data_IF_657641106300
#
_entry.id   IF_657641106300
#
_cell.length_a   1.000
_cell.length_b   1.000
_cell.length_c   1.000
_cell.angle_alpha   90.00
_cell.angle_beta   90.00
_cell.angle_gamma   90.00
#
_symmetry.space_group_name_H-M   'P 1'
#
loop_
_entity.id
_entity.type
_entity.pdbx_description
1 polymer ?
#
# COMPACT_ATOMS: atom_id res chain seq x y z
N UNK A 1 -23.40 15.28 23.11
CA UNK A 1 -24.54 14.55 22.52
C UNK A 1 -23.85 13.56 21.15
N UNK A 2 -24.33 12.64 21.00
CA UNK A 2 -24.19 11.78 19.70
C UNK A 2 -24.88 12.30 18.54
N UNK A 3 -24.28 12.52 17.77
CA UNK A 3 -24.72 13.62 16.44
C UNK A 3 -25.82 12.47 15.93
N UNK A 4 -26.93 12.09 15.48
CA UNK A 4 -27.16 11.33 14.76
C UNK A 4 -26.60 10.70 13.51
N UNK A 5 -26.56 9.58 12.96
CA UNK A 5 -26.33 9.30 11.81
C UNK A 5 -26.93 9.49 10.89
N UNK A 6 -27.11 10.35 10.03
CA UNK A 6 -27.76 10.45 8.78
C UNK A 6 -28.35 9.45 8.21
N UNK A 7 -29.07 9.45 7.30
CA UNK A 7 -29.39 8.05 5.97
C UNK A 7 -28.68 8.35 4.58
N UNK A 8 -28.33 9.68 4.29
CA UNK A 8 -27.80 9.88 3.08
C UNK A 8 -25.98 10.64 3.71
N UNK A 9 -24.95 10.23 3.01
CA UNK A 9 -23.83 11.03 2.62
C UNK A 9 -23.29 11.66 1.70
N UNK A 10 -22.29 12.16 1.53
CA UNK A 10 -21.54 12.73 0.22
C UNK A 10 -20.28 11.40 0.24
N UNK A 11 -20.42 11.19 -0.96
CA UNK A 11 -19.10 9.60 -1.02
C UNK A 11 -18.77 10.14 -2.79
N UNK A 12 -17.21 9.52 -3.26
CA UNK A 12 -17.08 9.21 -4.28
C UNK A 12 -16.83 7.97 -5.03
N UNK A 13 -17.82 7.55 -5.47
CA UNK A 13 -18.44 6.66 -6.37
C UNK A 13 -17.99 6.23 -7.47
N UNK A 14 -17.14 4.84 -7.40
CA UNK A 14 -16.93 4.04 -9.17
C UNK A 14 -18.02 3.68 -9.97
N UNK A 15 -18.44 4.78 -10.52
CA UNK A 15 -19.61 4.37 -10.99
C UNK A 15 -19.30 3.76 -12.53
N UNK A 16 -18.43 4.02 -13.22
CA UNK A 16 -18.01 3.29 -14.81
C UNK A 16 -16.32 2.56 -14.64
N UNK A 17 -15.82 1.86 -15.41
CA UNK A 17 -14.28 1.83 -15.76
C UNK A 17 -13.74 2.52 -16.55
N UNK A 18 -12.49 3.41 -16.38
CA UNK A 18 -12.08 4.28 -17.08
C UNK A 18 -11.00 5.08 -15.75
N UNK A 19 -10.07 6.29 -16.55
CA UNK A 19 -9.74 7.11 -15.33
C UNK A 19 -10.12 7.14 -14.27
N UNK A 20 -9.51 8.09 -13.21
CA UNK A 20 -10.30 8.76 -12.18
C UNK A 20 -11.92 9.73 -12.47
N UNK A 21 -10.94 10.62 -13.37
CA UNK A 21 -11.86 11.60 -13.53
C UNK A 21 -13.18 11.24 -14.91
N UNK A 22 -13.57 10.19 -15.55
CA UNK A 22 -14.43 9.56 -16.19
C UNK A 22 -15.24 8.25 -15.18
N UNK A 23 -13.98 7.46 -14.27
CA UNK A 23 -14.59 6.63 -13.91
C UNK A 23 -15.61 6.96 -12.17
N UNK A 24 -15.20 7.72 -11.43
CA UNK A 24 -15.51 8.46 -10.42
C UNK A 24 -16.69 9.48 -10.57
N UNK A 25 -17.58 9.01 -9.51
CA UNK A 25 -18.63 10.36 -9.60
C UNK A 25 -18.88 10.77 -7.82
N UNK A 26 -18.97 11.99 -7.73
CA UNK A 26 -19.18 12.44 -6.80
C UNK A 26 -20.73 12.93 -6.37
N UNK A 27 -21.11 12.02 -5.42
CA UNK A 27 -22.63 12.02 -4.94
C UNK A 27 -22.39 12.65 -3.17
N UNK A 28 -23.77 13.18 -3.41
CA UNK A 28 -24.59 13.62 -2.00
C UNK A 28 -25.47 13.40 -1.44
N UNK A 29 -25.77 12.28 -2.17
CA UNK A 29 -26.87 11.35 -1.81
C UNK A 29 -26.36 9.65 -1.34
N UNK A 30 -25.64 9.60 -1.04
CA UNK A 30 -24.93 8.10 -1.37
C UNK A 30 -25.64 7.65 0.19
N UNK A 31 -26.13 6.38 0.30
CA UNK A 31 -27.01 5.85 1.59
C UNK A 31 -25.71 5.72 2.49
N UNK A 32 -25.72 5.54 3.82
CA UNK A 32 -24.90 5.45 4.80
C UNK A 32 -25.44 3.63 5.23
N UNK A 33 -24.47 3.11 4.54
CA UNK A 33 -24.96 1.68 5.47
C UNK A 33 -25.16 1.42 6.82
N UNK A 34 -26.10 1.47 7.26
CA UNK A 34 -26.66 1.17 8.98
C UNK A 34 -26.42 0.02 9.31
N UNK A 35 -27.03 -1.17 8.56
CA UNK A 35 -27.22 -2.41 9.07
C UNK A 35 -25.64 -3.09 8.87
N UNK A 36 -25.36 -2.83 10.47
CA UNK A 36 -24.29 -3.94 10.56
C UNK A 36 -24.05 -5.06 10.83
N UNK A 37 -23.39 -6.17 10.51
CA UNK A 37 -23.50 -7.60 10.24
C UNK A 37 -22.43 -7.33 12.76
N UNK A 38 -22.49 -8.68 13.13
CA UNK A 38 -21.75 -8.78 13.95
C UNK A 38 -20.36 -8.74 13.77
N UNK A 39 -19.50 -8.33 14.57
CA UNK A 39 -17.92 -8.32 14.42
C UNK A 39 -17.57 -6.53 13.13
N UNK A 40 -18.74 -5.97 13.01
CA UNK A 40 -18.62 -4.57 12.23
C UNK A 40 -18.68 -3.57 13.00
N UNK A 41 -18.06 -2.38 12.45
CA UNK A 41 -18.84 -1.10 12.74
C UNK A 41 -18.66 0.02 11.86
N UNK A 42 -19.67 1.05 11.91
CA UNK A 42 -19.96 2.10 11.13
C UNK A 42 -18.88 3.17 11.97
N UNK A 43 -17.71 3.61 11.13
CA UNK A 43 -16.81 4.82 10.96
C UNK A 43 -17.10 5.72 10.44
N UNK A 44 -17.31 6.81 11.49
CA UNK A 44 -17.12 8.81 10.78
C UNK A 44 -15.92 8.49 10.44
N UNK A 45 -15.86 8.88 9.01
CA UNK A 45 -14.33 8.83 8.16
C UNK A 45 -14.04 10.17 8.33
N UNK A 46 -12.76 10.46 8.47
CA UNK A 46 -11.87 11.68 8.84
C UNK A 46 -10.71 11.87 7.77
N UNK A 47 -10.22 10.86 7.37
CA UNK A 47 -9.34 10.91 6.30
C UNK A 47 -9.22 9.53 5.72
N UNK A 48 -9.04 9.84 4.29
CA UNK A 48 -8.89 8.68 3.24
C UNK A 48 -7.61 8.57 2.70
N UNK A 49 -7.18 7.39 2.44
CA UNK A 49 -5.81 7.61 1.55
C UNK A 49 -5.73 6.90 0.20
N UNK A 50 -5.18 7.22 -0.97
CA UNK A 50 -5.26 6.92 -2.15
C UNK A 50 -4.13 5.48 -2.04
N UNK A 51 -4.32 4.47 -3.30
CA UNK A 51 -3.53 3.39 -3.12
C UNK A 51 -3.46 3.33 -5.26
N UNK A 52 -2.16 3.29 -5.65
CA UNK A 52 -2.39 2.62 -7.10
C UNK A 52 -3.16 1.69 -7.65
N UNK A 53 -3.53 0.55 -6.90
CA UNK A 53 -4.19 -0.55 -6.79
C UNK A 53 -5.45 -0.04 -7.43
N UNK A 54 -6.09 0.79 -6.60
CA UNK A 54 -7.65 1.39 -6.59
C UNK A 54 -7.73 2.36 -8.81
N UNK A 55 -6.95 3.03 -8.68
CA UNK A 55 -7.38 3.36 -10.08
C UNK A 55 -6.93 2.86 -11.06
N UNK A 56 -5.95 2.11 -10.73
CA UNK A 56 -5.17 0.73 -11.60
C UNK A 56 -7.04 -0.04 -12.04
N UNK A 57 -7.64 -0.70 -10.86
CA UNK A 57 -9.00 -1.54 -10.81
C UNK A 57 -10.02 -0.96 -11.65
N UNK A 58 -10.26 0.81 -11.81
CA UNK A 58 -10.94 1.36 -12.45
C UNK A 58 -11.00 1.07 -13.99
N UNK A 59 -9.67 1.56 -14.30
CA UNK A 59 -9.47 1.01 -15.62
C UNK A 59 -9.14 -0.37 -16.02
N UNK A 60 -8.56 -1.72 -15.49
CA UNK A 60 -8.93 -2.30 -15.98
C UNK A 60 -10.40 -3.57 -15.88
N UNK A 61 -10.94 -3.31 -14.77
CA UNK A 61 -11.85 -4.43 -14.30
C UNK A 61 -13.25 -4.16 -14.86
N UNK A 62 -14.11 -4.83 -15.66
CA UNK A 62 -15.27 -4.96 -16.22
C UNK A 62 -16.27 -4.17 -15.42
N UNK A 63 -17.37 -3.90 -15.54
CA UNK A 63 -18.36 -3.54 -14.63
C UNK A 63 -18.99 -4.37 -13.35
N UNK A 64 -19.29 -5.37 -14.08
CA UNK A 64 -19.70 -6.78 -13.51
C UNK A 64 -19.12 -7.15 -12.57
N UNK A 65 -17.62 -7.44 -13.09
CA UNK A 65 -16.73 -7.99 -12.05
C UNK A 65 -16.13 -6.97 -10.76
N UNK A 66 -16.31 -5.76 -11.66
CA UNK A 66 -15.63 -4.43 -10.04
C UNK A 66 -17.10 -4.26 -9.10
N UNK A 67 -18.30 -4.70 -9.37
CA UNK A 67 -19.38 -4.94 -7.89
C UNK A 67 -19.92 -3.11 -8.45
N UNK A 68 -20.11 -2.17 -9.90
CA UNK A 68 -20.41 -1.20 -9.73
C UNK A 68 -21.33 -0.52 -9.81
N UNK A 69 -22.12 0.02 -9.15
CA UNK A 69 -21.52 1.42 -8.35
C UNK A 69 -21.20 1.31 -6.79
N UNK A 70 -19.81 1.49 -6.14
CA UNK A 70 -19.49 1.48 -5.07
C UNK A 70 -18.52 2.49 -4.62
N UNK A 71 -18.14 3.15 -3.32
CA UNK A 71 -17.39 3.48 -2.99
C UNK A 71 -16.10 3.31 -3.30
N UNK A 72 -15.28 4.18 -3.58
CA UNK A 72 -13.48 4.09 -3.56
C UNK A 72 -12.89 4.02 -2.46
N UNK A 73 -11.76 3.84 -2.79
CA UNK A 73 -10.27 3.41 -2.32
C UNK A 73 -10.63 2.50 -0.65
N UNK A 74 -9.35 2.05 -0.11
CA UNK A 74 -9.54 1.36 0.81
C UNK A 74 -9.16 1.91 2.75
N UNK A 75 -7.90 2.50 2.08
CA UNK A 75 -7.22 3.02 3.45
C UNK A 75 -8.08 4.36 4.34
N UNK A 76 -8.18 3.89 5.20
CA UNK A 76 -9.07 5.20 6.25
C UNK A 76 -8.41 5.32 7.72
N UNK A 77 -8.90 6.84 8.10
CA UNK A 77 -9.21 6.76 9.50
C UNK A 77 -10.15 7.62 9.92
N UNK A 78 -10.80 7.51 10.67
CA UNK A 78 -11.84 7.90 11.37
C UNK A 78 -12.23 7.55 12.74
N UNK A 79 -13.31 8.09 13.43
CA UNK A 79 -13.90 7.48 14.47
C UNK A 79 -15.28 6.75 14.25
N UNK A 80 -14.91 5.70 15.55
CA UNK A 80 -16.04 4.54 15.45
C UNK A 80 -17.66 5.65 15.30
N UNK A 81 -18.57 5.64 15.52
CA UNK A 81 -20.15 6.28 15.72
C UNK A 81 -20.87 4.77 15.58
N UNK A 82 -21.34 3.18 15.41
CA UNK A 82 -21.91 2.83 15.61
C UNK A 82 -20.79 1.28 15.94
N UNK A 83 -21.07 0.44 16.86
CA UNK A 83 -20.49 -0.81 17.09
C UNK A 83 -20.83 -2.58 17.51
N UNK A 84 -20.95 -3.44 16.53
CA UNK A 84 -21.25 -4.72 16.70
C UNK A 84 -20.24 -5.24 17.23
N UNK A 85 -19.44 -4.77 17.50
CA UNK A 85 -17.84 -5.52 18.17
C UNK A 85 -17.41 -4.81 19.50
N UNK A 86 -16.80 -6.62 20.42
CA UNK A 86 -16.64 -6.20 21.66
C UNK A 86 -15.36 -5.46 21.89
N UNK A 87 -14.67 -5.40 20.85
CA UNK A 87 -12.91 -4.97 21.06
C UNK A 87 -12.99 -3.01 20.54
N UNK A 88 -14.14 -2.77 19.89
CA UNK A 88 -14.07 -1.17 19.27
C UNK A 88 -14.88 -0.80 19.99
N UNK A 89 -15.15 0.08 20.71
CA UNK A 89 -16.83 1.33 21.33
C UNK A 89 -16.36 2.35 20.69
N UNK A 90 -18.03 2.72 20.18
CA UNK A 90 -17.87 4.38 19.92
C UNK A 90 -17.14 5.41 21.06
N UNK A 91 -17.12 6.29 19.68
CA UNK A 91 -15.81 6.88 20.44
C UNK A 91 -14.34 6.59 19.87
N UNK A 92 -14.26 5.41 20.11
CA UNK A 92 -12.72 5.55 19.46
C UNK A 92 -12.24 5.68 18.25
N UNK A 93 -11.23 6.90 17.79
CA UNK A 93 -10.30 6.98 17.38
C UNK A 93 -9.55 5.24 16.70
N UNK A 94 -9.66 5.23 15.75
CA UNK A 94 -9.35 4.21 14.30
C UNK A 94 -8.44 4.28 13.16
N UNK A 95 -7.81 3.36 12.49
CA UNK A 95 -7.05 3.69 11.32
C UNK A 95 -7.68 2.30 10.98
N UNK A 96 -7.20 1.92 10.00
CA UNK A 96 -7.52 0.73 8.94
C UNK A 96 -7.74 0.57 7.66
N UNK A 97 -8.08 -0.61 6.70
CA UNK A 97 -8.67 -0.32 5.56
C UNK A 97 -9.73 -1.30 5.38
N UNK A 98 -10.37 -1.13 4.34
CA UNK A 98 -11.58 -2.07 4.17
C UNK A 98 -11.31 -3.05 2.84
N UNK A 99 -11.05 -4.70 3.49
CA UNK A 99 -10.98 -5.72 2.99
C UNK A 99 -11.35 -5.89 1.33
N UNK A 100 -10.81 -6.15 0.47
CA UNK A 100 -11.28 -6.51 -0.80
C UNK A 100 -12.20 -7.34 -1.00
N UNK A 101 -12.48 -8.63 -0.30
CA UNK A 101 -13.92 -8.81 -0.15
C UNK A 101 -14.93 -8.35 0.59
N UNK A 102 -14.96 -7.30 1.43
CA UNK A 102 -16.09 -6.18 1.38
C UNK A 102 -16.56 -5.65 0.61
N UNK A 103 -15.68 -5.31 -0.69
CA UNK A 103 -16.45 -4.29 -1.71
C UNK A 103 -17.37 -5.16 -2.77
N UNK A 104 -17.70 -6.44 -2.72
CA UNK A 104 -18.55 -7.11 -3.42
C UNK A 104 -19.77 -7.01 -2.54
N UNK A 105 -19.50 -6.89 -1.14
CA UNK A 105 -20.87 -7.40 -0.14
C UNK A 105 -21.33 -6.42 0.57
N UNK A 106 -20.99 -4.86 0.63
CA UNK A 106 -21.18 -4.08 1.23
C UNK A 106 -21.11 -2.51 0.20
N UNK A 107 -20.95 -2.33 -1.10
CA UNK A 107 -20.53 -0.99 -1.80
C UNK A 107 -19.41 -0.26 -1.39
N UNK A 108 -19.17 -0.66 -0.12
CA UNK A 108 -18.24 -0.02 0.74
C UNK A 108 -16.80 0.78 0.17
N UNK A 109 -16.13 1.38 0.40
CA UNK A 109 -14.70 2.37 0.10
C UNK A 109 -14.36 3.21 1.27
N UNK A 110 -13.58 3.97 1.35
CA UNK A 110 -12.95 5.01 2.05
C UNK A 110 -13.06 6.37 2.07
N UNK A 111 -13.53 6.47 0.54
CA UNK A 111 -13.93 7.46 0.22
C UNK A 111 -15.61 8.22 0.05
N UNK A 112 -15.78 8.36 1.31
CA UNK A 112 -17.33 8.53 1.95
C UNK A 112 -17.06 8.98 3.27
N UNK A 113 -18.10 9.83 3.57
CA UNK A 113 -17.96 10.05 5.14
C UNK A 113 -18.21 9.38 6.05
N UNK A 114 -19.10 8.36 6.20
CA UNK A 114 -19.12 7.03 6.92
C UNK A 114 -19.06 5.82 6.14
N UNK A 115 -18.02 5.21 6.62
CA UNK A 115 -17.55 3.44 6.34
C UNK A 115 -18.33 2.49 7.17
N UNK A 116 -18.61 1.46 6.37
CA UNK A 116 -18.80 0.00 7.36
C UNK A 116 -18.04 -0.86 6.71
N UNK A 117 -17.50 -1.13 8.69
CA UNK A 117 -15.43 -1.61 7.68
C UNK A 117 -15.97 -3.00 9.31
N UNK A 118 -15.10 -3.85 8.69
CA UNK A 118 -14.88 -5.01 9.57
C UNK A 118 -14.21 -4.90 11.24
N UNK A 119 -14.77 -4.84 12.04
CA UNK A 119 -13.51 -4.70 13.27
C UNK A 119 -12.34 -4.94 13.09
N UNK A 120 -11.90 -6.02 12.90
CA UNK A 120 -10.64 -6.74 12.54
C UNK A 120 -9.71 -6.40 11.55
N UNK A 121 -10.46 -5.48 10.47
CA UNK A 121 -9.62 -4.40 9.83
C UNK A 121 -8.83 -3.47 10.10
N UNK A 122 -9.23 -3.04 11.85
CA UNK A 122 -9.28 -1.67 12.38
C UNK A 122 -8.52 -2.00 13.68
N UNK A 123 -7.14 -0.85 13.76
CA UNK A 123 -6.63 -0.89 14.93
C UNK A 123 -7.14 0.54 15.81
N UNK A 124 -7.15 0.95 16.96
CA UNK A 124 -6.68 2.27 17.48
C UNK A 124 -5.86 3.11 17.31
N UNK A 125 -6.13 4.30 16.92
CA UNK A 125 -4.85 5.42 16.15
C UNK A 125 -4.33 5.67 17.47
N UNK A 126 -3.03 5.86 17.25
CA UNK A 126 -1.71 5.79 18.36
C UNK A 126 -2.12 7.78 18.49
N UNK A 127 -2.05 8.04 20.01
CA UNK A 127 -2.17 10.18 19.68
C UNK A 127 -1.02 10.71 19.43
N UNK A 128 -0.10 10.06 18.90
CA UNK A 128 0.81 10.47 18.37
C UNK A 128 1.22 10.63 16.98
N UNK A 129 0.10 10.51 16.09
CA UNK A 129 -0.35 10.46 14.59
C UNK A 129 -1.50 11.00 14.33
N UNK A 130 -1.71 12.03 13.27
CA UNK A 130 -2.97 12.84 13.21
C UNK A 130 -3.83 12.04 12.36
N UNK A 131 -5.16 12.02 12.02
CA UNK A 131 -5.95 11.14 11.34
C UNK A 131 -5.71 11.23 10.02
N UNK A 132 -4.87 12.67 9.79
CA UNK A 132 -4.15 12.19 8.20
C UNK A 132 -3.31 11.93 7.73
N UNK A 133 -2.14 11.21 8.98
CA UNK A 133 -0.97 10.36 9.07
C UNK A 133 -1.59 9.55 9.22
N UNK A 134 -2.53 8.93 9.90
CA UNK A 134 -3.24 7.26 10.15
C UNK A 134 -3.66 6.49 9.24
N UNK A 135 -4.69 7.10 8.09
CA UNK A 135 -5.29 7.22 7.04
C UNK A 135 -4.01 6.25 6.19
N UNK A 136 -2.69 7.17 6.06
CA UNK A 136 -1.78 6.35 4.92
C UNK A 136 -0.80 4.83 5.30
N UNK A 137 -1.15 4.26 6.50
CA UNK A 137 -0.43 3.56 7.22
C UNK A 137 -0.82 2.35 6.56
N UNK A 138 -2.25 2.02 6.24
CA UNK A 138 -2.85 0.16 6.50
C UNK A 138 -2.47 -0.69 5.21
N UNK A 139 -2.46 -0.56 4.12
CA UNK A 139 -2.63 -1.28 2.94
C UNK A 139 -0.95 -0.83 2.35
N UNK A 140 -0.47 0.05 2.46
CA UNK A 140 0.94 0.19 2.41
C UNK A 140 1.98 -0.34 3.32
N UNK A 141 1.43 0.00 4.44
CA UNK A 141 2.13 -0.48 5.73
C UNK A 141 2.40 -2.13 5.92
N UNK A 142 1.01 -2.54 5.94
CA UNK A 142 1.40 -4.14 6.07
C UNK A 142 1.80 -4.59 5.10
N UNK A 143 1.90 -4.20 3.92
CA UNK A 143 2.51 -4.69 2.56
C UNK A 143 3.84 -4.98 3.09
N UNK A 144 4.61 -3.93 3.54
CA UNK A 144 6.22 -3.92 3.81
C UNK A 144 5.93 -4.59 5.21
N UNK A 145 5.21 -4.64 6.07
CA UNK A 145 5.67 -5.51 7.06
C UNK A 145 5.51 -6.66 6.84
N UNK A 146 4.47 -7.56 5.80
CA UNK A 146 4.68 -8.66 5.50
C UNK A 146 5.41 -9.34 4.70
N UNK A 147 6.62 -8.35 3.94
CA UNK A 147 7.33 -7.93 3.48
C UNK A 147 8.59 -8.42 4.31
N UNK A 148 9.08 -8.10 5.10
CA UNK A 148 9.88 -7.73 5.83
C UNK A 148 10.49 -8.58 7.21
N UNK A 149 8.63 -8.67 7.63
CA UNK A 149 8.63 -9.30 8.95
C UNK A 149 8.37 -10.98 8.99
N UNK A 150 7.63 -11.16 8.12
CA UNK A 150 6.95 -12.28 8.09
C UNK A 150 7.41 -12.76 6.98
N UNK A 151 7.73 -12.87 5.81
CA UNK A 151 7.97 -13.32 4.42
C UNK A 151 9.64 -13.52 4.29
N UNK A 152 10.34 -12.09 4.67
CA UNK A 152 11.91 -12.33 4.61
C UNK A 152 12.28 -12.62 6.30
N UNK A 153 11.57 -12.53 6.99
CA UNK A 153 11.72 -12.31 8.79
C UNK A 153 13.37 -11.66 8.97
N UNK A 154 13.53 -10.65 8.11
CA UNK A 154 14.79 -9.75 8.38
C UNK A 154 15.15 -9.54 9.57
N UNK A 155 16.84 -10.05 9.90
CA UNK A 155 17.25 -10.43 11.23
C UNK A 155 18.41 -9.24 10.99
N UNK A 156 19.51 -8.96 12.40
CA UNK A 156 20.36 -7.97 12.41
C UNK A 156 21.46 -8.57 11.94
N UNK A 157 22.05 -7.41 11.10
CA UNK A 157 23.04 -7.42 10.41
C UNK A 157 22.97 -8.26 8.58
N UNK A 158 21.72 -8.86 8.20
CA UNK A 158 21.71 -8.99 6.77
C UNK A 158 20.98 -7.80 6.14
N UNK A 159 21.63 -7.99 4.77
CA UNK A 159 21.20 -6.25 3.87
C UNK A 159 20.38 -6.88 2.58
N UNK A 160 19.93 -5.78 2.92
CA UNK A 160 18.34 -5.39 2.15
C UNK A 160 18.58 -4.57 1.25
N UNK A 161 18.34 -4.89 0.00
CA UNK A 161 18.03 -4.27 -1.42
C UNK A 161 16.72 -3.59 -1.10
N UNK A 162 16.09 -2.72 -1.66
CA UNK A 162 14.73 -2.00 -2.03
C UNK A 162 14.18 -1.18 -3.11
N UNK A 163 14.30 -2.04 -4.61
CA UNK A 163 13.82 -1.02 -5.31
C UNK A 163 12.62 -0.41 -5.33
N UNK A 164 12.53 0.91 -5.49
CA UNK A 164 11.46 1.59 -5.41
C UNK A 164 11.37 2.49 -3.66
N UNK A 165 12.66 2.39 -3.44
CA UNK A 165 12.70 3.42 -1.58
C UNK A 165 11.97 4.59 -1.68
N UNK A 166 11.63 5.33 -2.39
CA UNK A 166 10.57 6.61 -2.48
C UNK A 166 8.99 5.81 -2.65
N UNK A 167 8.55 4.87 -2.80
CA UNK A 167 7.40 4.18 -3.02
C UNK A 167 6.74 3.96 -1.65
N UNK A 168 5.23 4.02 -1.08
CA UNK A 168 5.03 4.27 0.10
C UNK A 168 5.47 2.47 1.05
N UNK A 169 5.56 1.52 -0.17
CA UNK A 169 5.55 0.26 0.83
C UNK A 169 7.21 0.25 0.60
N UNK A 170 7.61 0.55 -0.73
CA UNK A 170 9.75 0.75 -0.29
C UNK A 170 10.35 1.64 0.98
N UNK A 171 9.49 2.86 1.36
CA UNK A 171 9.33 3.54 2.53
C UNK A 171 9.28 3.03 3.77
N UNK A 172 8.15 2.44 3.75
CA UNK A 172 7.88 1.75 5.43
C UNK A 172 9.43 0.63 5.18
N UNK A 173 9.09 -0.26 3.93
CA UNK A 173 10.26 -1.82 4.11
C UNK A 173 11.38 -1.00 4.34
N UNK A 174 11.88 0.11 4.13
CA UNK A 174 13.25 0.66 4.65
C UNK A 174 13.52 0.78 6.12
N UNK A 175 12.54 1.45 6.63
CA UNK A 175 12.37 2.11 8.12
C UNK A 175 11.87 0.68 8.93
N UNK A 176 11.28 -0.53 8.37
CA UNK A 176 11.23 -1.53 9.38
C UNK A 176 12.52 -2.80 9.02
N UNK A 177 12.90 -2.54 7.93
CA UNK A 177 14.95 -3.72 7.81
C UNK A 177 15.30 -3.12 8.74
N UNK A 178 14.92 -1.50 9.21
CA UNK A 178 16.07 -0.85 9.98
C UNK A 178 16.31 -1.21 11.83
N UNK A 179 14.71 -1.07 11.82
CA UNK A 179 14.13 -1.38 12.99
C UNK A 179 15.29 -2.93 13.19
N UNK A 180 14.63 -3.82 12.58
CA UNK A 180 14.66 -4.98 12.40
C UNK A 180 16.75 -5.39 12.26
N UNK A 181 17.59 -4.22 12.47
CA UNK A 181 18.91 -4.09 12.27
C UNK A 181 19.28 -4.38 10.89
N UNK A 182 19.14 -4.57 9.89
CA UNK A 182 19.62 -4.64 8.63
C UNK A 182 20.40 -3.28 8.11
N UNK A 183 21.47 -3.63 7.07
CA UNK A 183 21.93 -2.85 6.42
C UNK A 183 21.16 -2.37 5.23
N UNK A 184 20.65 -1.27 4.54
CA UNK A 184 19.52 -1.00 3.66
C UNK A 184 20.02 -0.35 2.42
N UNK A 185 20.29 -1.04 1.20
CA UNK A 185 20.78 -0.60 0.22
C UNK A 185 19.50 -0.18 -0.68
N UNK A 186 18.94 0.87 -1.00
CA UNK A 186 17.71 1.55 -1.80
C UNK A 186 17.89 2.44 -2.91
N UNK A 187 17.00 2.26 -3.87
CA UNK A 187 17.27 2.51 -5.36
C UNK A 187 16.19 3.33 -5.34
N UNK A 188 15.82 4.77 -5.72
CA UNK A 188 15.31 5.91 -6.73
C UNK A 188 15.67 6.87 -7.69
N UNK A 189 15.15 7.87 -8.23
CA UNK A 189 15.57 8.87 -8.73
C UNK A 189 16.32 9.81 -7.84
N UNK A 190 17.32 10.30 -8.10
CA UNK A 190 18.54 11.19 -7.32
C UNK A 190 17.32 12.51 -6.47
N UNK A 191 16.80 12.69 -6.92
CA UNK A 191 15.82 14.02 -6.27
C UNK A 191 14.91 13.59 -5.26
N UNK A 192 15.02 12.12 -4.74
CA UNK A 192 14.50 11.18 -4.13
C UNK A 192 15.42 10.63 -2.62
N UNK A 193 16.81 11.36 -3.28
CA UNK A 193 18.44 10.47 -2.37
C UNK A 193 17.58 11.19 -0.73
N UNK A 194 17.66 12.08 -0.35
CA UNK A 194 17.41 12.90 0.59
C UNK A 194 16.06 12.21 1.49
N UNK A 195 15.02 12.24 0.84
CA UNK A 195 13.84 11.36 1.26
C UNK A 195 13.89 9.39 1.76
N UNK A 196 14.92 9.18 0.95
CA UNK A 196 15.56 7.79 1.02
C UNK A 196 16.37 7.23 2.30
N UNK A 197 17.18 8.36 2.03
CA UNK A 197 17.92 8.45 3.49
C UNK A 197 17.74 8.58 4.75
N UNK A 198 16.96 9.61 4.86
CA UNK A 198 15.38 9.80 6.25
C UNK A 198 15.05 8.71 6.53
N UNK A 199 14.58 7.60 5.38
CA UNK A 199 13.56 6.77 5.90
C UNK A 199 14.58 6.05 6.58
N UNK A 200 15.81 5.92 6.29
CA UNK A 200 17.18 4.83 7.00
C UNK A 200 17.65 4.30 6.17
N UNK A 201 17.76 4.09 4.66
CA UNK A 201 18.72 3.44 3.76
C UNK A 201 20.29 4.20 3.76
N UNK A 202 21.58 3.00 4.28
CA UNK A 202 22.63 3.47 4.31
C UNK A 202 23.15 3.85 2.95
N UNK A 203 22.45 3.06 2.00
CA UNK A 203 23.36 3.05 0.58
C UNK A 203 22.34 3.87 -0.63
N UNK A 204 22.46 4.78 -0.90
CA UNK A 204 21.43 4.90 -2.35
C UNK A 204 22.02 4.85 -3.85
N UNK A 205 21.05 4.40 -4.58
CA UNK A 205 21.68 3.82 -5.87
C UNK A 205 20.09 4.74 -6.92
N UNK A 206 20.75 5.66 -7.35
CA UNK A 206 19.75 6.38 -8.74
C UNK A 206 20.08 5.93 -9.79
N UNK A 207 19.08 4.58 -9.70
CA UNK A 207 18.33 4.05 -10.80
C UNK A 207 18.17 4.63 -12.51
N UNK A 208 17.99 5.93 -12.60
CA UNK A 208 18.10 6.88 -13.51
C UNK A 208 19.07 7.27 -14.61
N UNK A 209 20.83 6.81 -13.61
CA UNK A 209 21.87 7.03 -13.89
C UNK A 209 22.28 5.47 -14.40
N UNK A 210 22.05 4.75 -14.30
CA UNK A 210 22.46 3.58 -14.11
C UNK A 210 21.77 1.92 -14.75
N UNK A 211 22.28 1.20 -15.50
CA UNK A 211 21.40 -0.13 -15.51
C UNK A 211 21.74 -0.65 -14.33
N UNK A 212 20.56 -0.86 -13.41
CA UNK A 212 20.12 -0.90 -11.96
C UNK A 212 21.12 -2.97 -12.29
N UNK A 213 20.55 -3.86 -12.89
CA UNK A 213 20.96 -5.19 -12.35
C UNK A 213 22.39 -5.25 -12.85
N UNK A 214 23.02 -4.32 -13.64
CA UNK A 214 24.41 -4.32 -14.59
C UNK A 214 25.20 -3.69 -12.72
N UNK A 215 24.86 -2.63 -12.28
CA UNK A 215 25.26 -1.84 -11.27
C UNK A 215 25.40 -2.88 -9.93
N UNK A 216 24.40 -3.45 -9.64
CA UNK A 216 24.36 -4.15 -8.81
C UNK A 216 25.07 -5.80 -8.59
N UNK A 217 24.94 -6.25 -9.79
CA UNK A 217 26.61 -6.71 -10.26
C UNK A 217 28.11 -6.23 -9.81
N UNK A 218 28.15 -5.29 -10.58
CA UNK A 218 29.38 -5.23 -10.22
C UNK A 218 29.42 -5.00 -8.98
N UNK A 219 28.92 -4.20 -8.32
CA UNK A 219 29.35 -3.72 -6.96
C UNK A 219 29.34 -4.82 -5.60
N UNK A 220 27.89 -5.50 -6.13
CA UNK A 220 27.41 -6.31 -5.07
C UNK A 220 27.72 -8.48 -5.21
N UNK A 221 28.76 -8.33 -6.37
CA UNK A 221 28.51 -10.17 -6.30
C UNK A 221 29.41 -10.73 -5.41
N UNK A 222 30.46 -10.11 -5.01
CA UNK A 222 31.53 -10.76 -3.46
C UNK A 222 30.43 -10.06 -2.14
N UNK A 223 29.40 -9.00 -2.09
CA UNK A 223 28.87 -9.12 -1.16
C UNK A 223 27.00 -8.96 -1.34
N UNK A 224 26.78 -10.05 -1.47
CA UNK A 224 25.52 -10.56 -1.80
C UNK A 224 24.06 -9.83 -0.63
N UNK A 225 23.11 -9.25 -1.44
CA UNK A 225 22.01 -9.46 -0.24
C UNK A 225 21.30 -10.50 -0.21
N UNK A 226 20.65 -10.63 1.14
CA UNK A 226 20.09 -11.60 1.94
C UNK A 226 18.52 -11.38 1.28
N UNK A 227 17.95 -10.86 1.32
CA UNK A 227 16.92 -9.83 0.38
C UNK A 227 16.94 -8.96 -0.80
N UNK A 228 15.81 -9.35 -1.50
CA UNK A 228 15.58 -7.88 -2.45
C UNK A 228 13.98 -7.72 -2.33
N UNK A 229 13.83 -6.72 -1.61
CA UNK A 229 12.02 -6.19 -2.05
C UNK A 229 12.16 -5.03 -3.35
N UNK A 230 10.84 -5.94 -3.92
CA UNK A 230 10.89 -4.82 -5.45
C UNK A 230 9.66 -4.13 -5.10
N UNK A 231 9.32 -2.93 -4.93
CA UNK A 231 8.30 -2.16 -4.47
C UNK A 231 7.41 -1.31 -5.79
N UNK A 232 8.10 -1.27 -6.61
CA UNK A 232 7.59 -0.84 -7.88
C UNK A 232 6.33 -1.64 -8.26
N UNK A 233 6.50 -2.55 -8.35
CA UNK A 233 5.80 -3.66 -9.45
C UNK A 233 5.92 -3.48 -10.62
N UNK A 234 7.17 -3.70 -10.93
CA UNK A 234 7.89 -3.57 -12.25
C UNK A 234 7.59 -4.62 -12.88
N UNK A 235 6.90 -4.61 -14.61
CA UNK A 235 6.91 -5.50 -15.85
C UNK A 235 8.28 -6.34 -16.49
N UNK A 236 9.15 -5.88 -16.55
CA UNK A 236 10.51 -6.29 -16.46
C UNK A 236 11.32 -6.94 -15.44
N UNK A 237 11.70 -8.50 -16.13
CA UNK A 237 12.09 -9.32 -15.12
C UNK A 237 13.22 -8.99 -14.97
N UNK A 238 14.12 -8.29 -15.67
CA UNK A 238 15.88 -8.14 -15.99
C UNK A 238 15.88 -8.62 -13.76
N UNK A 239 15.84 -7.49 -13.08
CA UNK A 239 15.65 -7.31 -11.91
C UNK A 239 16.08 -9.13 -11.25
N UNK A 240 14.96 -9.61 -11.12
CA UNK A 240 15.49 -11.16 -11.37
C UNK A 240 15.97 -12.21 -11.48
N UNK A 241 15.76 -11.69 -13.18
CA UNK A 241 16.52 -12.97 -13.76
C UNK A 241 18.26 -12.80 -13.95
N UNK A 242 18.52 -11.55 -13.16
CA UNK A 242 20.07 -11.04 -12.97
C UNK A 242 20.27 -11.48 -11.45
N UNK A 243 19.39 -12.03 -10.93
CA UNK A 243 19.63 -11.39 -9.00
C UNK A 243 20.56 -12.14 -8.69
N UNK A 244 20.91 -13.57 -9.00
CA UNK A 244 21.76 -14.82 -9.05
C UNK A 244 23.41 -14.08 -8.94
N UNK A 245 23.87 -13.57 -9.49
CA UNK A 245 24.94 -12.28 -9.45
C UNK A 245 25.44 -11.96 -8.00
N UNK A 246 24.09 -10.97 -7.85
CA UNK A 246 23.93 -10.10 -6.36
C UNK A 246 22.94 -10.52 -5.22
N UNK A 247 22.24 -11.58 -5.20
CA UNK A 247 21.66 -12.22 -4.48
C UNK A 247 21.58 -13.47 -3.84
N UNK A 248 21.82 -13.83 -2.47
CA UNK A 248 21.67 -14.79 -1.97
C UNK A 248 21.54 -16.06 -2.13
N UNK A 249 22.13 -17.36 -2.64
CA UNK A 249 21.01 -18.72 -2.98
C UNK A 249 20.30 -18.88 -1.44
N UNK A 250 20.11 -18.57 -0.39
CA UNK A 250 19.60 -18.66 0.26
C UNK A 250 18.93 -17.61 1.17
N UNK A 251 18.63 -16.80 0.12
CA UNK A 251 17.91 -15.34 0.06
C UNK A 251 16.49 -15.64 -0.25
N UNK A 252 15.83 -14.31 -0.87
CA UNK A 252 14.74 -14.34 -1.31
C UNK A 252 14.70 -13.06 -2.04
N UNK A 253 14.05 -12.97 -3.65
CA UNK A 253 13.40 -12.00 -4.22
C UNK A 253 11.43 -11.68 -3.70
N UNK A 254 11.36 -10.74 -3.06
CA UNK A 254 10.57 -10.77 -2.55
C UNK A 254 9.26 -9.22 -3.72
N UNK A 255 8.16 -9.08 -4.13
CA UNK A 255 7.93 -8.45 -5.10
C UNK A 255 6.05 -8.37 -4.49
N UNK A 256 5.90 -7.23 -5.12
CA UNK A 256 4.43 -6.63 -4.27
C UNK A 256 3.64 -6.85 -5.89
N UNK A 257 3.96 -7.63 -6.95
CA UNK A 257 3.53 -8.19 -8.42
C UNK A 257 3.65 -7.11 -9.39
N UNK A 258 3.61 -7.51 -10.89
CA UNK A 258 3.79 -6.65 -11.62
C UNK A 258 2.24 -5.70 -11.80
N UNK A 259 2.41 -4.32 -11.60
CA UNK A 259 1.55 -3.64 -11.56
C UNK A 259 0.96 -2.46 -12.96
N UNK A 260 0.53 -3.34 -14.33
CA UNK A 260 0.63 -2.97 -15.13
C UNK A 260 -0.25 -1.44 -15.23
N UNK A 261 -0.38 -0.48 -16.19
CA UNK A 261 -0.79 0.38 -16.20
C UNK A 261 -2.30 0.67 -17.29
N UNK A 262 -1.64 -0.62 -18.28
CA UNK A 262 -2.90 -0.69 -19.21
C UNK A 262 -2.85 -2.24 -19.85
N UNK A 263 -3.40 -2.65 -20.66
CA UNK A 263 -3.75 -3.73 -21.25
C UNK A 263 -3.36 -3.88 -22.60
N UNK A 264 -1.97 -3.37 -23.20
CA UNK A 264 -0.88 -2.91 -24.57
C UNK A 264 -0.95 -4.37 -24.47
N UNK A 265 -0.19 -4.67 -25.78
CA UNK A 265 0.22 -5.94 -26.23
C UNK A 265 2.07 -5.91 -25.48
N UNK A 266 2.51 -5.00 -25.21
CA UNK A 266 3.68 -5.23 -24.82
C UNK A 266 3.91 -5.49 -22.83
N UNK A 267 2.72 -4.73 -22.60
CA UNK A 267 2.89 -5.05 -21.19
C UNK A 267 2.49 -6.87 -20.91
N UNK A 268 1.29 -7.14 -21.53
CA UNK A 268 0.78 -8.57 -21.89
C UNK A 268 1.98 -9.16 -21.74
N UNK A 269 2.94 -9.16 -22.78
CA UNK A 269 3.77 -10.08 -23.05
C UNK A 269 4.89 -9.50 -21.90
N UNK A 270 4.87 -8.83 -21.51
CA UNK A 270 6.38 -8.44 -20.24
C UNK A 270 5.56 -9.31 -18.74
N UNK A 271 4.11 -9.15 -18.94
CA UNK A 271 3.35 -10.04 -17.58
C UNK A 271 3.95 -11.19 -17.85
N UNK A 272 3.77 -12.00 -19.19
CA UNK A 272 4.03 -13.37 -19.42
C UNK A 272 5.52 -14.14 -19.50
N UNK A 273 6.45 -12.90 -19.68
CA UNK A 273 7.95 -13.38 -19.75
C UNK A 273 8.40 -13.12 -17.94
N UNK A 274 7.54 -12.12 -17.17
CA UNK A 274 7.92 -12.47 -16.29
C UNK A 274 7.15 -13.38 -14.92
N UNK A 275 6.12 -13.82 -15.37
CA UNK A 275 5.44 -14.81 -14.91
C UNK A 275 6.00 -16.13 -15.38
N UNK A 276 6.72 -16.75 -16.35
CA UNK A 276 7.74 -17.75 -16.76
C UNK A 276 8.83 -17.85 -16.33
N UNK A 277 9.39 -16.42 -15.88
CA UNK A 277 11.25 -16.44 -15.26
C UNK A 277 10.34 -16.58 -14.00
N UNK A 278 9.63 -16.33 -13.19
CA UNK A 278 9.17 -16.75 -11.60
C UNK A 278 9.02 -18.28 -11.18
N UNK A 279 8.19 -18.99 -12.71
CA UNK A 279 7.90 -20.18 -12.46
C UNK A 279 9.23 -21.26 -13.03
N UNK A 280 10.31 -20.73 -13.45
CA UNK A 280 11.73 -21.45 -14.32
C UNK A 280 11.81 -22.31 -13.18
N UNK A 281 12.00 -23.59 -13.30
CA UNK A 281 12.75 -24.45 -12.64
C UNK A 281 14.70 -24.57 -12.72
N UNK A 282 15.56 -24.26 -11.49
CA UNK A 282 16.44 -23.96 -11.46
C UNK A 282 17.44 -24.97 -12.57
N UNK A 283 16.80 -26.29 -12.53
CA UNK A 283 17.49 -27.38 -13.42
C UNK A 283 17.87 -26.88 -15.35
N UNK A 284 16.47 -26.31 -15.17
CA UNK A 284 16.10 -24.96 -16.73
C UNK A 284 16.83 -24.08 -17.15
N UNK A 285 17.90 -23.34 -15.49
CA UNK A 285 18.04 -22.11 -15.71
C UNK A 285 17.11 -20.92 -15.10
N UNK A 286 17.10 -21.77 -14.41
CA UNK A 286 15.66 -20.80 -13.07
C UNK A 286 16.65 -20.00 -11.94
N UNK A 287 16.54 -18.97 -11.32
CA UNK A 287 17.26 -18.50 -10.74
C UNK A 287 17.15 -19.90 -9.12
N UNK A 288 18.49 -19.42 -8.66
CA UNK A 288 18.82 -19.81 -7.35
C UNK A 288 17.91 -19.72 -6.33
N UNK A 289 17.91 -18.06 -5.86
CA UNK A 289 16.89 -17.29 -4.83
C UNK A 289 15.77 -17.76 -5.58
N UNK A 290 14.29 -17.83 -4.45
CA UNK A 290 12.88 -18.02 -4.90
C UNK A 290 12.30 -16.56 -4.95
N UNK A 291 11.69 -16.62 -6.13
CA UNK A 291 10.50 -15.47 -6.69
C UNK A 291 9.99 -15.41 -5.16
N UNK A 292 9.12 -14.56 -4.73
CA UNK A 292 7.83 -14.23 -3.72
C UNK A 292 7.20 -13.03 -4.16
N UNK A 293 6.28 -13.49 -4.64
CA UNK A 293 4.64 -12.59 -4.27
C UNK A 293 4.09 -12.05 -3.12
N UNK A 294 3.70 -10.94 -2.81
CA UNK A 294 3.09 -10.94 -1.81
C UNK A 294 2.02 -9.86 -2.23
N UNK A 295 1.00 -10.21 -1.26
CA UNK A 295 -0.39 -9.73 -1.48
C UNK A 295 -0.92 -9.12 -0.43
N UNK A 296 -0.97 -8.49 0.28
CA UNK A 296 -1.72 -8.33 1.90
C UNK A 296 -3.20 -8.54 2.05
N UNK A 297 -3.23 -9.70 2.99
CA UNK A 297 -4.44 -10.15 3.75
C UNK A 297 -4.96 -9.57 5.15
N UNK A 298 -5.61 -9.20 5.32
CA UNK A 298 -6.23 -8.52 6.63
C UNK A 298 -6.06 -9.68 8.04
N UNK A 299 -4.94 -9.57 8.43
CA UNK A 299 -4.64 -10.07 9.89
C UNK A 299 -4.71 -8.99 11.19
N UNK A 300 -5.40 -9.10 12.22
CA UNK A 300 -5.17 -8.01 13.16
C UNK A 300 -3.97 -8.22 13.99
N UNK A 301 -3.63 -8.85 14.27
CA UNK A 301 -2.18 -9.52 14.70
C UNK A 301 -1.10 -9.01 14.48
N UNK A 302 -1.25 -8.78 12.78
CA UNK A 302 0.11 -7.91 12.03
C UNK A 302 -0.28 -6.26 12.44
N UNK A 303 -2.02 -6.12 12.04
CA UNK A 303 -1.63 -4.61 12.24
C UNK A 303 -1.17 -4.28 13.44
N UNK A 304 -2.27 -4.55 14.67
CA UNK A 304 -1.38 -4.38 16.04
C UNK A 304 0.04 -4.88 15.84
N UNK A 305 0.56 -5.19 15.87
CA UNK A 305 2.12 -5.25 16.02
C UNK A 305 2.73 -4.50 14.79
N UNK A 306 2.04 -3.55 13.93
CA UNK A 306 2.67 -2.99 13.39
C UNK A 306 1.96 -1.58 14.08
N UNK A 307 1.24 -1.28 14.30
CA UNK A 307 0.64 -0.35 15.26
C UNK A 307 1.58 0.02 16.66
N UNK A 308 2.18 -0.96 17.23
CA UNK A 308 3.46 -0.61 18.00
C UNK A 308 4.24 0.01 17.71
N UNK A 309 5.18 -0.03 16.70
CA UNK A 309 6.20 0.68 16.32
C UNK A 309 5.47 2.08 15.54
N UNK A 310 4.57 2.17 14.86
CA UNK A 310 4.03 3.32 14.66
C UNK A 310 3.45 4.53 16.32
N UNK A 311 3.51 3.61 17.29
CA UNK A 311 3.06 4.00 18.84
C UNK A 311 4.54 4.86 19.61
N UNK A 312 5.11 3.85 19.54
CA UNK A 312 6.69 3.99 20.12
C UNK A 312 7.38 5.19 19.28
N UNK A 313 7.25 5.44 17.98
CA UNK A 313 7.44 6.59 17.44
C UNK A 313 8.91 5.29 16.24
N UNK A 314 9.05 4.41 16.24
CA UNK A 314 10.27 3.70 15.64
C UNK A 314 10.02 3.64 13.83
N UNK A 315 8.42 3.89 13.92
CA UNK A 315 8.10 3.78 12.03
C UNK A 315 7.48 5.32 12.27
N UNK A 316 7.78 6.05 11.21
CA UNK A 316 6.76 7.36 10.66
C UNK A 316 6.03 7.00 9.47
N UNK A 317 5.17 7.77 9.96
CA UNK A 317 3.90 7.71 8.63
C UNK A 317 4.52 9.06 7.79
N UNK A 318 4.17 8.52 6.22
CA UNK A 318 4.79 9.15 4.94
C UNK A 318 3.41 9.51 4.51
N UNK A 319 3.27 10.66 4.06
CA UNK A 319 2.28 11.72 3.37
C UNK A 319 3.18 12.29 2.67
N UNK A 320 2.99 12.49 1.61
CA UNK A 320 3.41 13.34 0.04
C UNK A 320 2.46 14.78 0.23
N UNK A 321 1.06 14.44 0.42
CA UNK A 321 0.46 15.18 -0.21
C UNK A 321 -1.19 15.23 0.27
N UNK A 322 -2.26 16.39 0.83
CA UNK A 322 -2.99 16.57 1.40
C UNK A 322 -3.94 17.05 0.64
N UNK A 323 -5.17 16.85 0.13
CA UNK A 323 -6.19 17.02 -0.64
C UNK A 323 -7.96 17.23 0.32
N UNK A 324 -8.38 18.47 -0.38
CA UNK A 324 -9.91 18.08 0.38
C UNK A 324 -10.82 17.24 -0.36
N UNK A 325 -11.96 17.00 0.36
CA UNK A 325 -12.98 15.95 -0.13
C UNK A 325 -13.55 16.40 -1.33
N UNK A 326 -13.74 17.32 -1.81
CA UNK A 326 -13.92 17.73 -3.00
C UNK A 326 -13.07 17.52 -4.27
N UNK A 327 -11.67 17.69 -3.65
CA UNK A 327 -10.61 17.82 -4.75
C UNK A 327 -9.98 16.26 -4.93
N UNK A 328 -10.73 15.52 -4.17
CA UNK A 328 -10.13 13.63 -4.81
C UNK A 328 -9.71 13.39 -5.95
N UNK A 329 -10.30 13.95 -7.22
CA UNK A 329 -9.92 13.80 -8.58
C UNK A 329 -8.11 14.67 -8.24
N UNK A 330 -8.01 15.42 -7.96
CA UNK A 330 -6.28 16.15 -7.91
C UNK A 330 -5.36 15.36 -7.34
N UNK A 331 -6.14 14.84 -5.92
CA UNK A 331 -5.39 13.83 -5.40
C UNK A 331 -4.97 12.79 -6.50
N UNK A 332 -6.00 12.08 -7.21
CA UNK A 332 -5.76 11.14 -8.14
C UNK A 332 -4.78 11.48 -9.23
N UNK A 333 -4.73 12.59 -9.71
CA UNK A 333 -3.52 13.10 -10.49
C UNK A 333 -2.95 13.28 -10.16
N UNK A 334 -2.05 13.55 -8.88
CA UNK A 334 -1.02 13.89 -8.31
C UNK A 334 -0.40 12.04 -8.36
N UNK A 335 -1.39 11.12 -7.72
CA UNK A 335 -0.76 10.05 -7.34
C UNK A 335 -0.44 8.72 -8.98
N UNK A 336 -1.09 9.45 -9.78
CA UNK A 336 -0.87 8.99 -11.14
C UNK A 336 0.72 9.51 -11.86
N UNK A 337 1.33 10.83 -11.37
CA UNK A 337 2.27 11.12 -12.09
C UNK A 337 3.35 10.27 -11.06
N UNK A 338 3.00 9.07 -10.32
CA UNK A 338 4.03 8.38 -9.93
C UNK A 338 5.82 8.89 -9.19
N UNK A 339 5.54 9.88 -8.63
CA UNK A 339 5.95 11.27 -8.42
C UNK A 339 5.98 11.06 -6.81
N UNK A 340 5.18 10.46 -6.11
CA UNK A 340 4.57 10.46 -4.94
C UNK A 340 5.58 10.20 -3.65
N UNK A 341 6.05 10.79 -2.74
CA UNK A 341 6.77 10.38 -1.85
C UNK A 341 5.99 9.63 -0.40
N UNK A 342 5.53 8.81 -0.65
CA UNK A 342 4.79 7.90 0.05
C UNK A 342 2.88 7.64 -0.23
N UNK A 343 2.33 8.65 0.68
CA UNK A 343 0.91 8.43 0.55
C UNK A 343 0.22 9.94 0.41
N UNK A 344 -0.64 9.44 -0.88
CA UNK A 344 -1.74 11.23 -0.99
C UNK A 344 -2.78 10.66 -0.35
N UNK A 345 -3.09 11.56 0.60
CA UNK A 345 -4.16 11.41 1.52
C UNK A 345 -5.10 12.59 0.53
N UNK A 346 -6.66 12.19 1.18
CA UNK A 346 -8.03 13.11 1.38
C UNK A 346 -8.72 12.87 2.52
N UNK A 347 -8.60 14.78 2.59
CA UNK A 347 -9.43 15.11 4.16
C UNK A 347 -10.85 14.80 3.56
N UNK A 348 -11.32 14.18 4.55
CA UNK A 348 -12.63 13.56 4.50
C UNK A 348 -14.11 14.67 5.25
N UNK A 349 -12.97 14.46 6.45
CA UNK A 349 -13.76 15.41 7.39
C UNK A 349 -12.53 17.37 7.45
N UNK A 350 -13.38 18.17 7.37
CA UNK A 350 -12.51 19.12 7.02
C UNK A 350 -12.60 20.05 8.63
N UNK A 351 -12.61 19.24 9.66
CA UNK A 351 -12.64 19.68 11.06
C UNK A 351 -11.24 19.12 11.49
N UNK A 352 -10.57 18.22 10.81
CA UNK A 352 -9.42 17.19 11.46
C UNK A 352 -8.35 17.44 10.84
N UNK A 353 -7.35 17.77 11.32
CA UNK A 353 -5.67 18.32 10.81
C UNK A 353 -4.82 16.69 10.46
#
# INVERSE_FOLDING_TARGET
MATAIPDVQSAWVNVARGTPDKALAFKEDWPVSKNLSDGEVLVKVHAAALNPVGYKLFRILPNFVAGRPRVAEYDLSGMVVESKDDRLKVGDHVYGWIPSNMFRKTDQGALAQYARVPADALVIRPANVTPVQAAGLTLTGLTAYDIICKTAKVGSGQRVFVNGGSTAVGAFAIQLAKIRGAKVVASASASKESFVREMGADEFVDYTKVDLPKYLTEKYSTSKFDYIVEAVGISDPSLYTRSDAYLSPKGAFISVGPQPTGMTTSELWNIAKTSLAMVRPKIVGGNKAPFKNVIVINDLADAIEFRRYVADGSLKPIVDSVYEFKDALKAYERLMTGRAKGKVVVKVDPSVD
#
